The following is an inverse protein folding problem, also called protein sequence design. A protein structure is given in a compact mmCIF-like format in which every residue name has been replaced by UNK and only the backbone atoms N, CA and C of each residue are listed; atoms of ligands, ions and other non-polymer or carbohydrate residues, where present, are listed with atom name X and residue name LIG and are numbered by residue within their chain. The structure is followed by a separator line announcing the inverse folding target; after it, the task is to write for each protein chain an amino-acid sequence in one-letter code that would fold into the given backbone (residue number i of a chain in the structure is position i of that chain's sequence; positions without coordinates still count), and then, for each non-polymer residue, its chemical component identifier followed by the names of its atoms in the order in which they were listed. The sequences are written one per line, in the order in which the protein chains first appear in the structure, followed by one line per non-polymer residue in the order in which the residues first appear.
data_IF_129070867323
#
_entry.id   IF_129070867323
#
_cell.length_a   1.000
_cell.length_b   1.000
_cell.length_c   1.000
_cell.angle_alpha   90.00
_cell.angle_beta   90.00
_cell.angle_gamma   90.00
#
_symmetry.space_group_name_H-M   'P 1'
#
loop_
_entity.id
_entity.type
_entity.pdbx_description
1 polymer ?
#
# COMPACT_ATOMS: atom_id res chain seq x y z
N UNK A 1 -22.77 -6.17 -19.04
CA UNK A 1 -22.74 -6.86 -17.30
C UNK A 1 -23.75 -5.16 -17.06
N UNK A 2 -24.10 -5.63 -15.16
CA UNK A 2 -24.58 -4.68 -15.03
C UNK A 2 -23.25 -4.43 -13.59
N UNK A 3 -22.41 -3.58 -13.80
CA UNK A 3 -21.18 -2.89 -12.89
C UNK A 3 -21.90 -2.07 -11.59
N UNK A 4 -21.40 -2.23 -10.46
CA UNK A 4 -21.43 -1.37 -9.32
C UNK A 4 -19.35 -0.90 -9.23
N UNK A 5 -19.52 0.66 -9.29
CA UNK A 5 -18.24 1.10 -9.03
C UNK A 5 -18.20 1.89 -8.44
N UNK A 6 -17.37 1.30 -7.54
CA UNK A 6 -17.22 2.06 -5.87
C UNK A 6 -16.12 2.90 -6.09
N UNK A 7 -16.40 4.56 -5.45
CA UNK A 7 -15.10 5.53 -5.28
C UNK A 7 -15.29 6.44 -6.23
N UNK A 8 -14.29 6.47 -7.14
CA UNK A 8 -14.32 8.01 -7.94
C UNK A 8 -15.48 7.99 -8.80
N UNK A 9 -16.42 9.01 -9.04
CA UNK A 9 -17.43 9.65 -10.33
C UNK A 9 -16.91 9.74 -11.37
N UNK A 10 -17.64 10.13 -12.53
CA UNK A 10 -17.04 10.50 -14.10
C UNK A 10 -16.40 12.02 -13.98
N UNK A 11 -16.39 12.76 -12.81
CA UNK A 11 -15.29 13.89 -12.78
C UNK A 11 -14.03 13.56 -12.21
N UNK A 12 -13.62 12.22 -12.28
CA UNK A 12 -12.61 12.05 -11.33
C UNK A 12 -11.52 10.64 -11.91
N UNK A 13 -12.55 9.96 -12.75
CA UNK A 13 -11.60 8.60 -13.51
C UNK A 13 -12.67 8.78 -14.99
N UNK A 14 -12.04 8.43 -16.02
CA UNK A 14 -12.54 8.06 -17.63
C UNK A 14 -13.47 6.48 -17.37
N UNK A 15 -12.82 5.80 -16.01
CA UNK A 15 -13.57 4.27 -16.52
C UNK A 15 -15.04 4.19 -16.51
N UNK A 16 -15.66 5.02 -15.81
CA UNK A 16 -16.84 4.87 -16.00
C UNK A 16 -17.54 4.93 -17.76
N UNK A 17 -17.21 6.34 -18.15
CA UNK A 17 -17.28 6.48 -19.68
C UNK A 17 -17.13 5.48 -20.57
N UNK A 18 -16.04 4.86 -20.24
CA UNK A 18 -15.26 3.44 -20.73
C UNK A 18 -15.76 2.31 -20.57
N UNK A 19 -16.51 2.09 -19.78
CA UNK A 19 -17.55 0.77 -19.46
C UNK A 19 -18.54 0.66 -19.61
N UNK A 20 -18.80 2.28 -19.92
CA UNK A 20 -20.75 2.24 -20.57
C UNK A 20 -20.47 2.60 -22.51
N UNK A 21 -19.38 3.30 -22.22
CA UNK A 21 -19.49 3.11 -24.03
C UNK A 21 -19.18 1.12 -24.58
N UNK A 22 -18.63 0.93 -24.11
CA UNK A 22 -18.59 -0.86 -24.59
C UNK A 22 -19.60 -1.67 -24.03
N UNK A 23 -20.56 -1.35 -23.59
CA UNK A 23 -21.98 -1.77 -23.72
C UNK A 23 -22.27 -2.11 -21.78
N UNK A 24 -21.75 -1.81 -20.90
CA UNK A 24 -21.99 -1.83 -19.70
C UNK A 24 -23.11 -0.95 -18.94
N UNK A 25 -23.88 -1.53 -18.34
CA UNK A 25 -24.49 -0.73 -17.28
C UNK A 25 -23.88 -0.32 -15.80
N UNK A 26 -23.54 0.74 -15.60
CA UNK A 26 -22.58 1.14 -14.46
C UNK A 26 -23.32 2.49 -13.61
N UNK A 27 -23.56 1.58 -12.49
CA UNK A 27 -23.81 2.62 -11.31
C UNK A 27 -22.52 2.92 -10.55
N UNK A 28 -22.22 4.05 -9.88
CA UNK A 28 -21.64 4.77 -9.51
C UNK A 28 -22.22 5.29 -7.61
N UNK A 29 -20.94 4.47 -6.42
CA UNK A 29 -21.67 5.39 -5.61
C UNK A 29 -20.02 5.13 -4.55
N UNK A 30 -20.39 6.49 -3.83
CA UNK A 30 -18.95 6.33 -2.87
C UNK A 30 -19.72 5.91 -1.24
N UNK A 31 -20.50 5.60 -1.19
CA UNK A 31 -21.10 5.44 0.13
C UNK A 31 -21.02 4.10 0.52
N UNK A 32 -21.11 3.60 2.11
CA UNK A 32 -20.55 2.56 2.50
C UNK A 32 -21.66 1.03 1.74
N UNK A 33 -21.57 -0.11 1.05
CA UNK A 33 -22.48 -0.55 0.77
C UNK A 33 -22.55 -1.73 1.56
N UNK A 34 -23.82 -2.64 1.45
CA UNK A 34 -24.05 -4.05 2.01
C UNK A 34 -24.41 -5.17 1.13
N UNK A 35 -24.80 -6.11 1.35
CA UNK A 35 -24.59 -7.16 0.50
C UNK A 35 -26.13 -7.22 0.10
N UNK A 36 -26.87 -6.08 0.65
CA UNK A 36 -28.72 -5.71 -0.17
C UNK A 36 -28.07 -4.89 -1.49
N UNK A 37 -27.25 -4.17 -1.68
CA UNK A 37 -26.63 -3.24 -2.66
C UNK A 37 -26.25 -3.64 -3.74
N UNK A 38 -25.70 -4.67 -3.58
CA UNK A 38 -25.00 -5.57 -4.79
C UNK A 38 -25.92 -6.92 -5.10
N UNK A 39 -27.06 -6.62 -4.98
CA UNK A 39 -27.93 -8.28 -5.68
C UNK A 39 -28.57 -7.05 -7.12
N UNK A 40 -28.26 -8.20 -8.01
CA UNK A 40 -28.09 -7.86 -9.62
C UNK A 40 -27.55 -7.33 -10.24
N UNK A 41 -25.80 -6.78 -9.67
CA UNK A 41 -24.84 -6.81 -10.34
C UNK A 41 -24.16 -8.03 -10.47
N UNK A 42 -23.71 -8.09 -11.40
CA UNK A 42 -22.25 -8.91 -11.91
C UNK A 42 -20.66 -8.62 -11.64
N UNK A 43 -20.38 -7.48 -11.38
CA UNK A 43 -19.64 -7.26 -11.19
C UNK A 43 -19.19 -5.81 -10.03
N UNK A 44 -18.40 -5.97 -9.17
CA UNK A 44 -18.03 -4.57 -7.98
C UNK A 44 -16.13 -4.05 -8.43
N UNK A 45 -16.44 -3.05 -8.88
CA UNK A 45 -15.05 -2.19 -9.27
C UNK A 45 -14.71 -1.03 -8.53
N UNK A 46 -13.77 -1.37 -7.41
CA UNK A 46 -13.30 -0.10 -6.55
C UNK A 46 -12.22 0.44 -6.76
N UNK A 47 -12.90 1.53 -7.17
CA UNK A 47 -11.21 2.64 -7.23
C UNK A 47 -11.63 3.79 -6.84
N UNK A 48 -10.48 3.83 -5.51
CA UNK A 48 -10.54 5.62 -4.53
C UNK A 48 -11.49 5.31 -3.85
N UNK A 49 -11.90 3.91 -3.80
CA UNK A 49 -13.09 3.48 -2.42
C UNK A 49 -12.62 3.96 -0.64
N UNK A 50 -13.23 4.54 -0.15
CA UNK A 50 -12.43 4.95 1.06
C UNK A 50 -13.42 3.80 2.21
N UNK A 51 -14.05 3.09 2.36
CA UNK A 51 -14.83 2.10 3.10
C UNK A 51 -14.72 0.42 2.91
N UNK A 52 -14.08 -0.14 3.91
CA UNK A 52 -14.20 -1.62 3.88
C UNK A 52 -14.84 -2.17 3.19
N UNK A 53 -14.83 -2.96 2.03
CA UNK A 53 -15.65 -4.11 1.27
C UNK A 53 -16.24 -5.62 2.46
N UNK A 54 -16.78 -5.34 2.77
CA UNK A 54 -17.09 -6.82 3.94
C UNK A 54 -17.26 -8.30 3.32
N UNK A 55 -17.10 -9.07 4.18
CA UNK A 55 -16.88 -10.74 3.84
C UNK A 55 -18.32 -10.83 3.10
N UNK A 56 -19.41 -10.19 3.58
CA UNK A 56 -20.64 -10.61 3.12
C UNK A 56 -20.81 -9.95 2.21
N UNK A 57 -20.31 -8.44 1.97
CA UNK A 57 -20.88 -8.29 0.39
C UNK A 57 -19.83 -9.19 -0.72
N UNK A 58 -18.86 -9.65 -0.39
CA UNK A 58 -17.87 -10.12 -1.33
C UNK A 58 -18.35 -11.52 -1.59
N UNK A 59 -18.98 -12.51 -0.76
CA UNK A 59 -19.74 -13.55 -1.04
C UNK A 59 -20.91 -12.66 -2.20
N UNK A 60 -21.54 -12.68 -1.69
CA UNK A 60 -23.19 -12.29 -2.42
C UNK A 60 -22.75 -11.55 -3.89
N UNK A 61 -21.75 -11.45 -4.41
CA UNK A 61 -21.40 -11.51 -5.39
C UNK A 61 -20.40 -12.10 -5.88
N UNK A 62 -20.13 -13.36 -5.28
CA UNK A 62 -19.96 -14.62 -5.88
C UNK A 62 -17.91 -14.24 -5.94
N UNK A 63 -17.68 -13.34 -5.08
CA UNK A 63 -16.19 -12.99 -5.34
C UNK A 63 -15.73 -12.32 -6.43
N UNK A 64 -16.83 -11.86 -7.40
CA UNK A 64 -16.58 -10.87 -8.38
C UNK A 64 -16.17 -9.33 -7.66
N UNK A 65 -15.28 -9.25 -7.38
CA UNK A 65 -14.89 -8.33 -6.85
C UNK A 65 -12.94 -8.01 -6.82
N UNK A 66 -12.87 -6.40 -7.39
CA UNK A 66 -11.77 -5.98 -8.06
C UNK A 66 -11.08 -4.56 -7.30
N UNK A 67 -10.41 -4.05 -7.24
CA UNK A 67 -9.32 -2.93 -6.69
C UNK A 67 -8.45 -2.73 -7.65
N UNK A 68 -8.74 -1.52 -8.23
CA UNK A 68 -7.41 -0.72 -8.75
C UNK A 68 -6.66 -0.30 -7.67
N UNK A 69 -5.46 -0.38 -7.44
CA UNK A 69 -4.43 -0.16 -6.33
C UNK A 69 -3.57 0.75 -7.40
N UNK A 70 -2.96 2.01 -7.06
CA UNK A 70 -1.98 2.19 -7.29
C UNK A 70 -0.55 2.38 -6.77
N UNK A 71 -0.07 1.16 -6.58
CA UNK A 71 0.78 0.88 -5.77
C UNK A 71 1.00 -0.87 -6.20
N UNK A 72 2.20 -1.21 -6.40
CA UNK A 72 3.18 -2.45 -6.43
C UNK A 72 2.69 -3.12 -5.62
N UNK A 73 2.23 -4.14 -5.83
CA UNK A 73 1.64 -4.93 -4.55
C UNK A 73 2.56 -6.18 -4.70
N UNK A 74 3.28 -6.70 -3.55
CA UNK A 74 2.42 -6.54 -1.92
C UNK A 74 3.22 -5.58 -1.32
N UNK A 75 4.41 -4.22 -2.30
CA UNK A 75 4.12 -3.22 -1.20
C UNK A 75 3.21 -1.84 -0.72
N UNK A 76 3.16 -1.76 -0.11
CA UNK A 76 2.81 0.06 0.24
C UNK A 76 0.89 -0.07 0.18
N UNK A 77 0.59 -1.42 0.83
CA UNK A 77 -1.11 -1.87 0.39
C UNK A 77 -1.10 -0.15 1.90
N UNK A 78 -2.58 0.05 1.75
CA UNK A 78 -3.54 0.73 2.42
C UNK A 78 -3.70 2.11 1.40
N UNK A 79 -2.99 3.52 2.56
CA UNK A 79 -3.23 5.04 2.21
C UNK A 79 -1.77 5.32 1.30
N UNK A 80 -2.09 5.88 0.46
CA UNK A 80 -0.85 7.09 0.22
C UNK A 80 0.59 6.33 -0.25
N UNK A 81 0.04 4.96 -1.31
CA UNK A 81 1.12 4.47 -1.55
C UNK A 81 2.34 5.21 -2.36
N UNK A 82 2.20 5.87 -3.30
CA UNK A 82 3.55 6.49 -3.84
C UNK A 82 3.83 7.23 -2.94
N UNK A 83 3.70 8.06 -1.81
CA UNK A 83 4.46 8.32 -0.85
C UNK A 83 5.64 7.79 -0.30
N UNK A 84 4.74 6.67 0.30
CA UNK A 84 5.58 5.48 0.69
C UNK A 84 6.29 4.84 -0.07
N UNK A 85 6.33 4.52 -1.27
CA UNK A 85 7.02 3.96 -2.22
C UNK A 85 8.43 4.59 -2.35
N UNK A 86 8.39 5.78 -2.83
CA UNK A 86 9.54 6.64 -2.42
C UNK A 86 10.15 6.71 -1.36
N UNK A 87 9.54 6.39 -0.18
CA UNK A 87 9.90 6.69 1.37
C UNK A 87 10.83 5.68 1.82
N UNK A 88 10.11 4.53 1.48
CA UNK A 88 10.81 3.36 2.25
C UNK A 88 11.41 2.61 0.68
N UNK A 89 11.83 3.32 -0.52
CA UNK A 89 12.88 2.97 -1.45
C UNK A 89 12.36 1.10 -2.37
N UNK A 90 10.64 1.34 -2.53
CA UNK A 90 10.11 -0.51 -2.77
C UNK A 90 9.85 0.62 -4.37
N UNK A 91 9.73 -0.53 -5.13
CA UNK A 91 8.99 -0.18 -6.71
C UNK A 91 7.86 0.36 -6.30
N UNK A 92 7.79 1.76 -7.26
CA UNK A 92 6.44 2.56 -7.40
C UNK A 92 5.86 1.53 -8.13
N UNK A 93 4.35 1.52 -8.78
CA UNK A 93 3.63 1.27 -9.53
C UNK A 93 2.49 0.69 -9.60
N UNK A 94 1.35 -0.24 -10.29
CA UNK A 94 0.36 0.21 -10.47
C UNK A 94 -0.05 -1.37 -10.22
N UNK A 95 -1.35 -1.55 -9.42
CA UNK A 95 -1.69 -3.28 -9.66
C UNK A 95 -3.56 -3.49 -9.74
N UNK A 96 -3.81 -3.88 -10.53
CA UNK A 96 -5.33 -4.61 -10.53
C UNK A 96 -5.29 -6.44 -9.58
N UNK A 97 -6.31 -6.32 -8.48
CA UNK A 97 -6.41 -7.49 -7.81
C UNK A 97 -7.65 -7.88 -7.49
N UNK A 98 -7.99 -8.99 -6.87
CA UNK A 98 -9.42 -9.26 -6.13
C UNK A 98 -9.31 -8.67 -4.95
N UNK A 99 -10.75 -8.65 -4.52
CA UNK A 99 -10.54 -8.02 -3.19
C UNK A 99 -10.79 -9.51 -1.95
N UNK A 100 -10.05 -9.44 -1.48
CA UNK A 100 -10.10 -10.45 -0.02
C UNK A 100 -10.50 -10.15 1.05
N UNK A 101 -10.36 -10.65 2.17
CA UNK A 101 -11.12 -10.11 3.46
C UNK A 101 -10.07 -9.66 4.20
N UNK A 102 -8.41 -9.53 3.95
CA UNK A 102 -7.51 -8.50 3.92
C UNK A 102 -7.14 -6.96 3.06
N UNK A 103 -6.68 -5.67 3.64
CA UNK A 103 -6.44 -4.99 2.45
C UNK A 103 -5.26 -4.87 1.60
N UNK A 104 -5.55 -4.74 1.19
CA UNK A 104 -5.15 -5.04 -0.68
C UNK A 104 -3.92 -6.04 -0.90
N UNK A 105 -4.45 -7.06 -0.45
CA UNK A 105 -4.18 -8.59 0.07
C UNK A 105 -4.51 -9.46 -0.81
N UNK A 106 -5.57 -9.53 -1.68
CA UNK A 106 -6.07 -10.13 -2.66
C UNK A 106 -5.04 -10.79 -4.09
N UNK A 107 -5.54 -11.96 -4.81
CA UNK A 107 -4.62 -12.65 -5.72
C UNK A 107 -4.60 -11.23 -6.64
N UNK A 108 -3.30 -11.01 -7.55
CA UNK A 108 -2.89 -10.01 -8.71
C UNK A 108 -3.48 -10.24 -10.27
N UNK A 109 -4.55 -9.81 -10.50
CA UNK A 109 -4.94 -10.01 -12.35
C UNK A 109 -3.82 -9.13 -13.19
N UNK A 110 -3.04 -8.21 -12.86
CA UNK A 110 -1.85 -7.41 -13.23
C UNK A 110 -1.06 -6.31 -13.11
N UNK A 111 -0.04 -5.77 -13.14
CA UNK A 111 0.73 -4.90 -12.12
C UNK A 111 1.67 -4.36 -12.96
N UNK A 112 1.89 -2.89 -13.30
CA UNK A 112 2.98 -2.68 -13.99
C UNK A 112 4.08 -1.42 -13.33
N UNK A 113 4.91 -1.50 -13.08
CA UNK A 113 5.96 -0.64 -12.92
C UNK A 113 5.79 0.55 -13.36
N UNK A 114 5.49 1.71 -12.78
CA UNK A 114 5.34 3.07 -13.31
C UNK A 114 7.35 4.00 -12.88
N UNK A 115 8.00 4.62 -13.71
CA UNK A 115 8.69 5.59 -13.52
C UNK A 115 8.49 6.63 -13.04
N UNK A 116 9.12 6.68 -11.96
CA UNK A 116 8.92 8.34 -11.20
C UNK A 116 10.17 8.88 -11.32
N UNK A 117 10.32 10.21 -12.04
CA UNK A 117 11.45 10.70 -11.03
C UNK A 117 11.37 11.64 -10.06
N UNK A 118 12.12 11.41 -9.05
CA UNK A 118 12.06 12.26 -7.88
C UNK A 118 12.51 13.82 -8.36
N UNK A 119 13.50 14.20 -9.31
CA UNK A 119 13.81 15.12 -9.34
C UNK A 119 13.02 16.22 -10.09
N UNK A 120 12.03 15.94 -10.73
CA UNK A 120 11.45 16.30 -11.68
C UNK A 120 9.65 16.39 -11.26
N UNK A 121 9.40 15.55 -10.87
CA UNK A 121 7.98 15.75 -10.33
C UNK A 121 7.71 15.79 -9.57
N UNK A 122 6.26 16.39 -8.66
CA UNK A 122 5.77 16.60 -7.68
C UNK A 122 4.90 15.47 -7.50
N UNK A 123 4.75 15.46 -5.75
CA UNK A 123 4.06 14.30 -5.49
C UNK A 123 2.37 14.39 -6.53
N UNK A 124 2.16 15.53 -6.74
CA UNK A 124 0.44 15.95 -8.09
C UNK A 124 0.61 14.89 -9.10
N UNK A 125 1.64 15.23 -9.45
CA UNK A 125 2.17 14.98 -11.05
C UNK A 125 2.56 13.66 -10.74
N UNK A 126 3.21 12.73 -10.14
CA UNK A 126 3.72 11.57 -9.96
C UNK A 126 2.16 10.42 -9.32
N UNK A 127 1.38 11.16 -8.57
CA UNK A 127 -0.16 10.60 -8.23
C UNK A 127 -0.56 10.71 -10.02
N UNK A 128 -0.59 12.22 -10.48
CA UNK A 128 -1.72 11.78 -11.56
C UNK A 128 -1.21 10.74 -12.92
N UNK A 129 0.21 10.69 -13.07
CA UNK A 129 0.69 9.04 -13.46
C UNK A 129 0.29 8.15 -13.75
N UNK A 130 0.23 7.90 -12.31
CA UNK A 130 -0.15 6.52 -11.34
C UNK A 130 -1.28 6.67 -12.19
N UNK A 131 -2.15 7.28 -11.62
CA UNK A 131 -4.02 7.36 -12.20
C UNK A 131 -4.17 6.93 -13.35
N UNK A 132 -3.10 7.16 -14.42
CA UNK A 132 -3.49 7.53 -15.82
C UNK A 132 -3.00 6.12 -16.39
N UNK A 133 -1.85 5.99 -15.51
CA UNK A 133 -1.38 4.35 -15.81
C UNK A 133 -2.58 3.12 -15.48
N UNK A 134 -3.04 3.45 -14.54
CA UNK A 134 -3.75 2.04 -13.70
C UNK A 134 -5.13 2.51 -14.51
N UNK A 135 -5.46 3.42 -15.31
CA UNK A 135 -6.57 3.70 -15.89
C UNK A 135 -6.38 2.76 -17.52
N UNK A 136 -5.23 3.28 -17.92
CA UNK A 136 -4.94 2.29 -19.11
C UNK A 136 -4.68 1.13 -19.07
N UNK A 137 -4.05 0.64 -17.82
CA UNK A 137 -3.81 -1.04 -17.65
C UNK A 137 -5.25 -1.50 -17.42
N UNK A 138 -6.02 -0.70 -17.25
CA UNK A 138 -7.43 -1.48 -16.64
C UNK A 138 -8.46 -1.57 -17.89
N UNK A 139 -8.35 -0.73 -18.80
CA UNK A 139 -9.00 -0.35 -20.50
C UNK A 139 -8.05 -1.67 -21.22
N UNK A 140 -7.31 -2.02 -20.98
CA UNK A 140 -6.57 -2.73 -21.85
C UNK A 140 -6.93 -4.19 -21.36
N UNK A 141 -6.97 -4.85 -20.02
CA UNK A 141 -7.48 -5.97 -19.65
C UNK A 141 -8.84 -6.12 -18.97
N UNK A 142 -9.61 -5.45 -19.65
CA UNK A 142 -11.12 -5.10 -18.70
C UNK A 142 -11.92 -6.65 -19.30
N UNK A 143 -11.38 -6.60 -20.52
CA UNK A 143 -12.29 -7.82 -21.22
C UNK A 143 -12.23 -8.98 -20.35
N UNK A 144 -10.56 -9.38 -20.42
CA UNK A 144 -9.80 -10.50 -20.16
C UNK A 144 -10.30 -10.65 -18.47
N UNK A 145 -10.78 -9.91 -17.49
CA UNK A 145 -11.06 -9.73 -16.34
C UNK A 145 -12.34 -10.30 -15.80
N UNK A 146 -13.20 -9.27 -17.05
CA UNK A 146 -14.98 -9.22 -16.49
C UNK A 146 -15.55 -10.87 -17.31
N UNK A 147 -15.00 -11.27 -18.21
CA UNK A 147 -15.35 -12.53 -18.62
C UNK A 147 -14.73 -13.41 -17.98
N UNK A 148 -13.86 -13.44 -16.80
CA UNK A 148 -12.97 -14.17 -16.10
C UNK A 148 -11.56 -15.21 -16.90
N UNK A 149 -11.55 -14.72 -17.82
CA UNK A 149 -10.18 -15.58 -18.49
C UNK A 149 -8.71 -15.18 -18.27
N UNK A 150 -8.76 -14.00 -17.44
CA UNK A 150 -7.66 -13.35 -17.22
C UNK A 150 -7.60 -14.68 -15.64
N UNK A 151 -6.32 -15.56 -15.45
CA UNK A 151 -6.64 -15.65 -14.08
C UNK A 151 -5.42 -14.91 -13.43
N UNK A 152 -6.03 -14.75 -12.14
CA UNK A 152 -5.37 -14.44 -11.58
C UNK A 152 -3.99 -14.95 -10.35
N UNK A 153 -2.62 -14.04 -9.59
CA UNK A 153 -1.67 -15.01 -8.81
C UNK A 153 -1.59 -14.37 -8.01
N UNK A 154 -1.27 -15.29 -6.73
CA UNK A 154 -1.00 -14.75 -5.26
C UNK A 154 0.01 -13.98 -5.18
N UNK A 155 0.00 -12.72 -4.36
CA UNK A 155 1.32 -12.06 -4.36
C UNK A 155 2.14 -12.73 -3.65
N UNK A 156 3.20 -12.52 -3.58
CA UNK A 156 4.67 -13.27 -3.32
C UNK A 156 5.54 -12.15 -2.28
N UNK A 157 5.88 -12.98 -1.73
CA UNK A 157 7.54 -11.96 -1.09
C UNK A 157 6.10 -11.28 0.68
N UNK A 158 6.76 -10.26 1.29
CA UNK A 158 6.51 -9.37 3.18
C UNK A 158 6.00 -8.60 1.93
N UNK A 159 5.03 -8.16 1.93
CA UNK A 159 4.16 -6.96 1.83
C UNK A 159 4.07 -5.62 3.25
N UNK A 160 4.44 -4.91 2.93
CA UNK A 160 3.71 -3.88 3.61
C UNK A 160 3.04 -3.07 4.15
N UNK A 161 2.77 -2.40 4.78
CA UNK A 161 1.23 -1.53 4.80
C UNK A 161 1.24 -0.21 5.71
N UNK A 162 0.65 0.66 5.41
CA UNK A 162 0.56 2.17 5.70
C UNK A 162 -0.57 2.85 6.03
N UNK A 163 -0.66 3.32 7.26
CA UNK A 163 -2.14 3.91 7.30
C UNK A 163 -2.46 5.38 6.72
N UNK A 164 -3.19 5.94 6.82
CA UNK A 164 -3.57 7.13 6.51
C UNK A 164 -2.82 8.51 7.42
N UNK A 165 -3.37 7.61 8.92
CA UNK A 165 -2.16 8.57 10.04
C UNK A 165 -0.74 8.96 10.18
N UNK A 166 -0.13 8.07 9.04
CA UNK A 166 1.32 7.48 9.59
C UNK A 166 2.08 8.70 8.32
N UNK A 167 1.27 9.28 7.38
CA UNK A 167 1.58 10.39 6.52
C UNK A 167 2.00 11.97 7.55
N UNK A 168 3.30 11.99 6.92
CA UNK A 168 3.82 13.47 7.78
C UNK A 168 3.63 14.25 7.07
N UNK A 169 3.21 15.62 7.56
CA UNK A 169 2.27 16.90 6.55
C UNK A 169 3.31 17.18 5.88
N UNK A 170 2.27 17.28 4.30
CA UNK A 170 2.80 17.84 3.03
C UNK A 170 1.73 18.90 3.06
N UNK A 171 2.85 20.18 2.94
CA UNK A 171 2.12 21.59 2.41
C UNK A 171 1.14 21.18 2.06
N UNK A 172 1.92 21.21 0.31
CA UNK A 172 1.16 20.84 -0.56
C UNK A 172 1.40 19.84 -1.56
N UNK A 173 0.50 19.20 -2.54
CA UNK A 173 1.22 17.65 -3.03
C UNK A 173 1.52 18.31 -4.75
N UNK A 174 1.64 19.20 -4.49
CA UNK A 174 3.08 20.28 -5.95
C UNK A 174 4.13 20.37 -5.45
N UNK A 175 4.43 20.37 -4.45
CA UNK A 175 5.82 20.14 -3.53
C UNK A 175 7.00 18.97 -4.52
N UNK A 176 7.84 19.34 -5.44
CA UNK A 176 8.27 18.92 -5.76
C UNK A 176 9.20 17.57 -4.82
N UNK A 177 9.38 16.31 -5.59
CA UNK A 177 9.07 14.46 -4.33
C UNK A 177 11.10 14.92 -3.93
N UNK A 178 12.17 14.53 -4.69
CA UNK A 178 12.82 15.61 -3.98
C UNK A 178 13.55 16.26 -2.76
N UNK A 179 13.22 17.37 -3.53
CA UNK A 179 13.37 18.57 -2.18
C UNK A 179 12.32 18.53 -0.86
N UNK A 180 11.17 17.65 -1.35
CA UNK A 180 10.51 17.17 0.30
C UNK A 180 11.27 16.39 0.68
N UNK A 181 12.11 15.52 0.27
CA UNK A 181 13.17 14.54 1.44
C UNK A 181 13.88 15.24 1.71
N UNK A 182 14.84 15.61 0.45
CA UNK A 182 15.85 17.07 1.07
C UNK A 182 15.66 17.62 2.73
N UNK A 183 14.57 18.17 2.70
CA UNK A 183 13.84 19.47 3.43
C UNK A 183 13.51 18.81 4.85
N UNK A 184 13.27 17.07 4.64
CA UNK A 184 12.77 16.23 5.57
C UNK A 184 13.74 15.30 6.42
N UNK A 185 14.78 15.07 5.41
CA UNK A 185 15.90 14.48 6.15
C UNK A 185 16.44 14.33 7.49
N UNK A 186 16.10 13.48 8.21
CA UNK A 186 16.00 13.38 9.87
C UNK A 186 17.87 13.89 10.13
N UNK A 187 18.27 15.23 10.67
CA UNK A 187 19.51 15.04 11.30
C UNK A 187 20.56 14.35 11.78
N UNK A 188 21.81 13.68 11.33
CA UNK A 188 22.30 12.86 12.59
C UNK A 188 22.32 13.04 14.44
N UNK A 189 21.96 13.91 14.52
CA UNK A 189 21.86 14.23 15.72
C UNK A 189 20.30 13.35 15.95
N UNK A 190 19.11 13.73 15.54
CA UNK A 190 17.91 13.06 15.22
C UNK A 190 18.28 11.56 15.31
N UNK A 191 18.79 10.97 14.28
CA UNK A 191 19.05 9.59 14.60
C UNK A 191 19.84 9.00 15.54
N UNK A 192 21.00 9.45 15.79
CA UNK A 192 21.71 9.10 17.48
C UNK A 192 20.60 9.34 18.11
N UNK A 193 20.30 10.18 18.70
CA UNK A 193 19.09 10.04 19.61
C UNK A 193 17.88 8.68 19.62
N UNK A 194 17.53 8.37 18.24
CA UNK A 194 16.59 7.46 18.57
C UNK A 194 17.23 6.24 18.76
N UNK A 195 18.31 5.87 18.26
CA UNK A 195 19.67 4.80 18.60
C UNK A 195 19.50 5.16 20.11
N UNK A 196 19.88 6.14 20.59
CA UNK A 196 20.09 5.94 22.01
C UNK A 196 18.78 5.55 22.50
N UNK A 197 17.76 5.77 22.46
CA UNK A 197 16.25 5.41 23.06
C UNK A 197 16.07 4.38 22.47
N UNK A 198 16.18 3.51 21.45
CA UNK A 198 16.22 2.25 21.67
C UNK A 198 17.25 1.44 21.90
N UNK A 199 18.19 1.84 22.10
CA UNK A 199 19.43 0.87 23.33
C UNK A 199 19.29 1.54 24.53
N UNK A 200 18.83 2.14 25.26
CA UNK A 200 18.74 2.53 26.28
C UNK A 200 17.70 1.67 27.12
N UNK A 201 16.46 1.21 26.16
CA UNK A 201 15.73 0.29 26.72
C UNK A 201 15.70 -1.30 26.53
N UNK A 202 17.72 -1.52 26.29
CA UNK A 202 18.30 -3.07 26.29
C UNK A 202 19.10 -3.07 27.02
N UNK A 203 19.81 -2.12 27.82
CA UNK A 203 21.02 -2.24 28.49
C UNK A 203 20.36 -2.63 30.13
N UNK A 204 20.55 -4.11 29.39
CA UNK A 204 20.46 -5.29 30.68
C UNK A 204 21.83 -6.08 30.55
N UNK A 205 22.94 -6.59 31.71
CA UNK A 205 23.43 -7.66 31.47
C UNK A 205 22.76 -8.68 30.28
N UNK A 206 22.95 -8.76 29.72
CA UNK A 206 22.28 -9.70 28.15
C UNK A 206 22.47 -11.37 28.40
N UNK A 207 23.79 -11.51 29.09
CA UNK A 207 23.71 -12.67 28.57
C UNK A 207 23.70 -13.81 30.25
N UNK A 208 23.39 -12.96 30.79
CA UNK A 208 23.00 -13.71 32.85
C UNK A 208 21.36 -13.42 32.60
N UNK A 209 20.72 -12.38 32.30
CA UNK A 209 19.29 -12.33 31.87
C UNK A 209 18.88 -13.25 30.95
N UNK A 210 19.55 -13.53 29.72
CA UNK A 210 19.25 -14.92 29.16
C UNK A 210 19.67 -15.94 29.63
N UNK A 211 20.08 -16.53 29.59
CA UNK A 211 20.40 -18.04 30.74
C UNK A 211 19.23 -17.78 31.81
N UNK A 212 19.13 -17.24 32.50
CA UNK A 212 18.26 -17.01 33.34
C UNK A 212 17.03 -17.01 32.90
N UNK A 213 16.22 -16.20 31.94
CA UNK A 213 15.36 -16.39 31.25
C UNK A 213 15.14 -18.28 30.61
N UNK A 214 15.26 -18.11 30.11
CA UNK A 214 15.81 -19.80 29.42
C UNK A 214 15.59 -21.14 30.21
N UNK A 215 15.97 -20.53 31.22
CA UNK A 215 16.27 -21.80 32.84
C UNK A 215 14.32 -21.45 33.55
N UNK A 216 13.94 -20.56 33.35
CA UNK A 216 12.83 -20.08 34.16
C UNK A 216 11.57 -20.52 32.81
N UNK A 217 11.50 -20.14 31.85
CA UNK A 217 10.47 -20.07 30.77
C UNK A 217 10.99 -19.75 29.58
N UNK A 218 11.54 -21.15 28.37
CA UNK A 218 11.95 -21.05 27.34
C UNK A 218 11.34 -20.84 26.44
N UNK A 219 9.55 -20.68 26.45
CA UNK A 219 9.26 -20.14 25.46
C UNK A 219 8.62 -18.54 25.32
N UNK A 220 8.54 -18.05 26.49
CA UNK A 220 8.37 -16.48 27.23
C UNK A 220 9.79 -16.51 26.78
N UNK A 221 10.43 -16.53 27.06
CA UNK A 221 12.33 -16.36 26.65
C UNK A 221 12.37 -15.97 24.96
N UNK A 222 11.99 -16.98 24.39
CA UNK A 222 11.89 -17.06 22.82
C UNK A 222 11.27 -16.03 22.30
N UNK A 223 9.88 -15.35 22.63
CA UNK A 223 8.94 -14.34 22.47
C UNK A 223 9.44 -13.05 22.52
N UNK A 224 10.55 -12.51 23.90
CA UNK A 224 11.38 -12.04 23.84
C UNK A 224 12.37 -11.49 23.20
N UNK A 225 13.40 -12.69 22.78
CA UNK A 225 14.30 -12.96 21.80
C UNK A 225 13.49 -12.04 20.20
N UNK A 226 12.50 -12.49 20.40
CA UNK A 226 11.86 -12.00 19.15
C UNK A 226 11.43 -10.50 18.49
N UNK A 227 11.40 -9.92 19.94
CA UNK A 227 11.29 -8.32 20.18
C UNK A 227 12.58 -8.19 20.00
N UNK A 228 13.39 -8.88 20.95
CA UNK A 228 14.75 -7.90 20.61
C UNK A 228 15.47 -7.81 19.44
N UNK A 229 15.13 -9.07 18.96
CA UNK A 229 15.48 -9.11 17.34
C UNK A 229 15.02 -8.04 16.20
N UNK A 230 13.41 -7.52 16.57
CA UNK A 230 12.68 -6.57 15.94
C UNK A 230 13.50 -5.12 16.11
N UNK A 231 14.13 -5.05 17.43
CA UNK A 231 14.68 -3.56 17.72
C UNK A 231 16.27 -3.65 17.34
N UNK A 232 16.70 -4.52 17.00
CA UNK A 232 18.35 -4.76 16.34
C UNK A 232 17.91 -4.44 15.01
N UNK A 233 16.69 -5.34 14.14
CA UNK A 233 16.37 -4.95 13.20
C UNK A 233 16.55 -3.13 12.33
N UNK A 234 15.60 -2.53 13.65
CA UNK A 234 14.97 -0.97 13.24
C UNK A 234 16.52 -0.32 13.26
N UNK A 235 17.53 -0.92 14.75
CA UNK A 235 18.63 -0.45 14.89
C UNK A 235 19.62 -0.06 13.60
N UNK A 236 19.68 -1.09 12.74
CA UNK A 236 20.15 -1.48 11.49
C UNK A 236 19.82 -0.53 10.52
N UNK A 237 18.85 -0.59 10.65
CA UNK A 237 17.95 0.65 8.92
C UNK A 237 18.33 1.38 10.23
N UNK A 238 18.27 2.44 11.23
CA UNK A 238 18.47 4.00 11.21
C UNK A 238 20.58 3.69 11.08
N UNK A 239 21.18 2.83 11.25
CA UNK A 239 22.39 3.23 11.18
C UNK A 239 22.92 3.10 9.66
N UNK A 240 22.16 2.27 8.86
CA UNK A 240 21.98 2.64 7.42
C UNK A 240 21.47 4.06 6.90
N UNK A 241 20.50 4.46 7.72
CA UNK A 241 20.77 5.96 7.44
C UNK A 241 21.31 6.77 7.14
N UNK A 242 22.03 6.55 8.76
CA UNK A 242 23.03 7.30 9.29
C UNK A 242 24.46 7.67 8.27
N UNK A 243 24.62 5.83 7.93
CA UNK A 243 25.60 6.22 6.91
C UNK A 243 25.45 6.83 5.19
N UNK A 244 24.15 6.19 5.15
CA UNK A 244 24.13 7.20 4.04
C UNK A 244 23.87 8.40 3.51
N UNK A 245 24.40 9.66 5.08
CA UNK A 245 24.33 10.62 5.29
C UNK A 245 25.95 11.20 4.96
N UNK A 246 26.93 10.55 4.89
CA UNK A 246 27.81 10.99 4.92
C UNK A 246 28.30 11.48 3.36
N UNK A 247 27.82 10.91 2.52
CA UNK A 247 28.26 11.12 0.91
C UNK A 247 27.71 12.64 0.46
N UNK A 248 27.48 13.82 0.88
CA UNK A 248 27.28 15.34 1.13
C UNK A 248 28.02 16.06 2.02
N UNK A 249 29.39 15.90 2.54
CA UNK A 249 29.85 17.55 3.19
C UNK A 249 31.24 17.55 2.36
#
# INVERSE_FOLDING_TARGET
MKILFLGYDKSSTSLIEFLESIGHEVIQTSEKITSEDVVGFDWLISFGYRHIISKEVIVSINHRVINLHISYLPYNRGSHPLFWALHDKTPVGVTIHKVDEGLDTGDIYVQRLVDINPFIETFKSGYDKLMNEIEEMFMENCDGILSSNLIAFKQVGKGTYHKSSDLPLIKSWDTNISRFFEMNKRTDSEIIDEIEKIRSRNNVNWMDAVRLAFELDANRARSIFKDIKECDARINELLNELADNDEKN
#
